data_IF_679557703404
#
_entry.id   IF_679557703404
#
_cell.length_a   1.000
_cell.length_b   1.000
_cell.length_c   1.000
_cell.angle_alpha   90.00
_cell.angle_beta   90.00
_cell.angle_gamma   90.00
#
_symmetry.space_group_name_H-M   'P 1'
#
loop_
_entity.id
_entity.type
_entity.pdbx_description
1 polymer ?
#
# COMPACT_ATOMS: atom_id res chain seq x y z
N UNK A 1 37.57 60.84 -18.31
CA UNK A 1 37.39 60.15 -17.72
C UNK A 1 36.26 58.94 -18.11
N UNK A 2 36.65 58.00 -18.86
CA UNK A 2 36.47 56.99 -20.16
C UNK A 2 36.49 55.32 -19.38
N UNK A 3 37.21 55.14 -18.56
CA UNK A 3 37.63 54.04 -18.12
C UNK A 3 36.29 53.24 -17.65
N UNK A 4 35.58 53.96 -16.63
CA UNK A 4 34.76 53.90 -15.27
C UNK A 4 33.32 53.01 -16.33
N UNK A 5 33.09 53.24 -17.53
CA UNK A 5 31.89 52.76 -18.59
C UNK A 5 31.94 51.43 -19.07
N UNK A 6 33.12 50.73 -19.46
CA UNK A 6 33.48 49.58 -19.23
C UNK A 6 33.50 48.59 -18.68
N UNK A 7 33.69 48.28 -16.95
CA UNK A 7 33.45 47.63 -16.22
C UNK A 7 32.60 47.06 -15.72
N UNK A 8 31.45 47.36 -16.06
CA UNK A 8 30.08 47.46 -16.14
C UNK A 8 29.04 46.08 -16.79
N UNK A 9 30.14 45.81 -18.01
CA UNK A 9 29.70 44.41 -19.32
C UNK A 9 29.54 43.15 -17.97
N UNK A 10 28.44 43.17 -17.83
CA UNK A 10 28.26 41.83 -16.58
C UNK A 10 27.59 41.03 -17.71
N UNK A 11 28.17 39.74 -16.96
CA UNK A 11 27.78 37.89 -17.11
C UNK A 11 26.28 38.18 -17.78
N UNK A 12 25.66 38.68 -18.58
CA UNK A 12 24.27 39.04 -18.91
C UNK A 12 24.21 38.27 -20.35
N UNK A 13 24.29 36.88 -20.56
CA UNK A 13 23.58 36.27 -22.05
C UNK A 13 24.32 35.06 -22.24
N UNK A 14 24.45 34.15 -21.37
CA UNK A 14 24.38 32.60 -21.59
C UNK A 14 22.81 32.06 -22.50
N UNK A 15 22.73 31.90 -23.48
CA UNK A 15 21.62 31.75 -24.15
C UNK A 15 21.26 30.52 -23.04
N UNK A 16 20.19 30.53 -23.17
CA UNK A 16 19.04 29.37 -21.77
C UNK A 16 19.24 28.22 -22.91
N UNK A 17 19.60 27.11 -23.35
CA UNK A 17 19.04 25.50 -23.79
C UNK A 17 18.06 25.58 -23.84
N UNK A 18 17.09 26.06 -25.10
CA UNK A 18 16.00 25.24 -25.49
C UNK A 18 15.56 23.85 -24.75
N UNK A 19 14.24 24.22 -23.84
CA UNK A 19 13.88 22.89 -23.25
C UNK A 19 14.11 21.78 -24.00
N UNK A 20 14.72 20.69 -23.18
CA UNK A 20 14.77 19.12 -23.73
C UNK A 20 13.89 18.71 -23.41
N UNK A 21 12.33 18.15 -23.59
CA UNK A 21 11.34 17.78 -23.46
C UNK A 21 11.98 16.13 -23.10
N UNK A 22 11.35 15.41 -21.89
CA UNK A 22 11.71 14.22 -21.62
C UNK A 22 10.27 13.22 -21.36
N UNK A 23 10.25 11.99 -22.23
CA UNK A 23 8.66 11.49 -21.59
C UNK A 23 9.08 10.80 -20.56
N UNK A 24 8.56 11.14 -19.63
CA UNK A 24 8.35 10.55 -17.88
C UNK A 24 6.90 9.36 -18.19
N UNK A 25 7.30 8.26 -17.55
CA UNK A 25 6.58 7.28 -17.48
C UNK A 25 5.97 7.28 -16.15
N UNK A 26 4.92 7.91 -16.02
CA UNK A 26 4.25 7.50 -14.66
C UNK A 26 3.56 6.74 -14.59
N UNK A 27 3.60 5.92 -13.32
CA UNK A 27 2.79 5.27 -12.87
C UNK A 27 0.96 5.41 -12.70
N UNK A 28 0.67 4.60 -13.42
CA UNK A 28 -1.38 4.66 -13.06
C UNK A 28 -1.84 3.04 -12.51
N UNK A 29 -2.21 3.74 -11.51
CA UNK A 29 -3.05 2.73 -10.59
C UNK A 29 -3.93 1.77 -10.79
N UNK A 30 -3.65 0.58 -10.89
CA UNK A 30 -4.75 0.06 -11.70
C UNK A 30 -5.65 -0.59 -10.38
N UNK A 31 -6.66 -0.81 -10.88
CA UNK A 31 -7.85 -1.70 -9.72
C UNK A 31 -7.62 -2.76 -9.57
N UNK A 32 -7.73 -3.29 -8.01
CA UNK A 32 -7.38 -4.90 -8.11
C UNK A 32 -9.10 -5.21 -8.12
N UNK A 33 -9.02 -6.63 -8.62
CA UNK A 33 -10.17 -7.03 -8.99
C UNK A 33 -9.83 -8.92 -8.47
N UNK A 34 -9.98 -8.60 -7.19
CA UNK A 34 -10.10 -10.17 -6.13
C UNK A 34 -11.17 -10.68 -6.23
N UNK A 35 -11.88 -11.76 -5.81
CA UNK A 35 -12.54 -12.17 -5.25
C UNK A 35 -13.02 -11.72 -3.25
N UNK A 36 -13.93 -11.32 -3.16
CA UNK A 36 -13.92 -11.12 -1.49
C UNK A 36 -14.04 -12.92 -0.71
N UNK A 37 -12.90 -12.99 0.13
CA UNK A 37 -13.05 -14.07 1.19
C UNK A 37 -14.07 -13.86 2.05
N UNK A 38 -15.08 -14.85 1.84
CA UNK A 38 -15.73 -14.57 3.21
C UNK A 38 -15.56 -15.31 4.33
N UNK A 39 -15.61 -14.31 5.35
CA UNK A 39 -15.85 -14.68 7.03
C UNK A 39 -16.13 -15.96 7.14
N UNK A 40 -15.50 -16.45 7.64
CA UNK A 40 -15.91 -17.90 8.52
C UNK A 40 -16.54 -18.10 9.69
N UNK A 41 -17.44 -18.79 9.94
CA UNK A 41 -18.27 -19.04 11.39
C UNK A 41 -17.34 -19.05 12.45
N UNK A 42 -16.56 -18.40 13.21
CA UNK A 42 -15.79 -18.39 14.39
C UNK A 42 -16.33 -19.12 15.23
N UNK A 43 -15.58 -20.13 15.79
CA UNK A 43 -16.01 -21.23 16.85
C UNK A 43 -16.60 -20.25 18.14
N UNK A 44 -15.85 -19.44 18.63
CA UNK A 44 -16.14 -18.53 20.04
C UNK A 44 -17.45 -17.21 19.67
N UNK A 45 -17.61 -16.99 18.56
CA UNK A 45 -18.91 -16.41 18.28
C UNK A 45 -20.23 -17.64 18.12
N UNK A 46 -19.85 -18.56 18.32
CA UNK A 46 -21.33 -19.67 18.81
C UNK A 46 -21.23 -20.28 20.22
N UNK A 47 -20.29 -19.76 21.19
CA UNK A 47 -20.21 -20.47 22.35
C UNK A 47 -21.68 -18.91 22.88
N UNK A 48 -22.00 -20.00 24.13
CA UNK A 48 -23.14 -19.70 24.99
C UNK A 48 -22.10 -18.18 26.04
N UNK A 49 -22.83 -17.28 26.81
CA UNK A 49 -22.41 -16.32 27.58
C UNK A 49 -22.07 -17.08 29.04
N UNK A 50 -20.92 -17.27 29.46
CA UNK A 50 -21.25 -17.95 30.49
C UNK A 50 -20.60 -19.33 30.27
N UNK A 51 -19.94 -20.03 29.25
CA UNK A 51 -19.81 -21.33 29.29
C UNK A 51 -19.06 -21.96 29.86
N UNK A 52 -18.22 -22.97 30.44
CA UNK A 52 -17.50 -23.35 30.96
C UNK A 52 -16.04 -23.54 30.33
N UNK A 53 -14.72 -23.24 31.02
CA UNK A 53 -13.55 -22.90 30.80
C UNK A 53 -13.25 -23.50 29.34
N UNK A 54 -13.50 -25.34 29.86
CA UNK A 54 -13.42 -26.44 29.17
C UNK A 54 -14.10 -26.23 27.33
N UNK A 55 -15.22 -25.95 27.51
CA UNK A 55 -15.52 -25.46 25.99
C UNK A 55 -15.29 -24.39 25.30
N UNK A 56 -14.69 -23.04 26.43
CA UNK A 56 -14.22 -21.79 25.97
C UNK A 56 -12.78 -22.48 25.15
N UNK A 57 -11.80 -23.08 26.04
CA UNK A 57 -10.33 -23.70 25.66
C UNK A 57 -10.71 -24.56 23.90
N UNK A 58 -12.16 -25.10 24.00
CA UNK A 58 -11.95 -25.75 22.81
C UNK A 58 -12.33 -25.37 21.71
N UNK A 59 -12.94 -24.01 22.06
CA UNK A 59 -13.64 -23.11 20.78
C UNK A 59 -12.73 -21.89 20.43
N UNK A 60 -11.18 -22.06 21.54
CA UNK A 60 -10.22 -20.92 21.02
C UNK A 60 -9.31 -21.29 20.31
N UNK A 61 -9.06 -22.89 20.47
CA UNK A 61 -8.05 -23.73 19.81
C UNK A 61 -8.59 -24.18 18.27
N UNK A 62 -9.57 -24.62 18.14
CA UNK A 62 -10.69 -24.76 17.09
C UNK A 62 -10.09 -23.46 15.82
N UNK A 63 -10.83 -22.19 16.84
CA UNK A 63 -10.72 -20.86 16.48
C UNK A 63 -9.10 -20.60 15.54
N UNK A 64 -8.67 -20.54 16.47
CA UNK A 64 -6.76 -20.62 16.29
C UNK A 64 -6.55 -21.12 14.55
N UNK A 65 -6.78 -22.57 14.67
CA UNK A 65 -6.67 -22.60 13.20
C UNK A 65 -7.89 -21.91 11.78
N UNK A 66 -8.98 -21.67 12.44
CA UNK A 66 -9.85 -20.83 11.53
C UNK A 66 -9.70 -19.53 11.08
N UNK A 67 -8.52 -18.74 11.94
CA UNK A 67 -7.76 -17.57 11.60
C UNK A 67 -7.00 -17.91 11.02
N UNK A 68 -5.58 -19.28 11.13
CA UNK A 68 -4.62 -19.14 10.31
C UNK A 68 -4.54 -19.66 9.07
N UNK A 69 -6.09 -20.46 8.68
CA UNK A 69 -6.59 -20.10 7.46
C UNK A 69 -6.70 -19.35 6.63
N UNK A 70 -8.05 -18.54 7.15
CA UNK A 70 -8.49 -17.12 6.76
C UNK A 70 -7.42 -16.10 6.39
N UNK A 71 -6.38 -15.87 7.54
CA UNK A 71 -5.27 -15.16 6.74
C UNK A 71 -4.27 -15.73 5.59
N UNK A 72 -4.24 -16.87 5.85
CA UNK A 72 -3.93 -17.35 4.04
C UNK A 72 -4.33 -16.82 3.27
N UNK A 73 -5.71 -16.84 2.92
CA UNK A 73 -6.61 -16.67 1.89
C UNK A 73 -7.02 -15.69 1.90
N UNK A 74 -6.84 -14.42 2.51
CA UNK A 74 -6.61 -13.07 2.93
C UNK A 74 -5.42 -12.54 2.29
N UNK A 75 -3.92 -13.51 2.77
CA UNK A 75 -2.92 -13.10 2.00
C UNK A 75 -2.99 -13.29 0.54
N UNK A 76 -3.08 -14.65 -0.20
CA UNK A 76 -3.60 -14.60 -1.44
C UNK A 76 -3.99 -14.02 -2.51
N UNK A 77 -5.09 -13.66 -1.78
CA UNK A 77 -6.21 -12.38 -2.54
C UNK A 77 -5.38 -10.85 -2.55
N UNK A 78 -4.61 -10.15 -1.84
CA UNK A 78 -3.69 -9.62 -1.94
C UNK A 78 -2.84 -10.12 -2.66
N UNK A 79 -1.91 -10.94 -2.63
CA UNK A 79 -0.78 -11.61 -3.60
C UNK A 79 -1.23 -11.47 -5.42
N UNK A 80 -2.96 -11.45 -5.26
CA UNK A 80 -2.77 -11.76 -6.85
C UNK A 80 -3.40 -9.94 -7.26
N UNK A 81 -3.33 -9.42 -6.56
CA UNK A 81 -3.12 -7.86 -6.62
C UNK A 81 -1.41 -7.47 -6.65
N UNK A 82 -0.97 -7.66 -6.72
CA UNK A 82 0.92 -7.46 -6.55
C UNK A 82 1.46 -7.75 -8.21
#
# INVERSE_FOLDING_TARGET
MLVGVLVLAGCSETPRPDPVYVEVKVPVPVPCKTAEVSKPAFAVDQLPIGAPIDQQMRALRAERHQRIGYEKELKAAIYACK
#
